data_IF_765160832288
#
_entry.id   IF_765160832288
#
_cell.length_a   1.000
_cell.length_b   1.000
_cell.length_c   1.000
_cell.angle_alpha   90.00
_cell.angle_beta   90.00
_cell.angle_gamma   90.00
#
_symmetry.space_group_name_H-M   'P 1'
#
loop_
_entity.id
_entity.type
_entity.pdbx_description
1 polymer ?
#
# COMPACT_ATOMS: atom_id res chain seq x y z
N UNK A 1 8.13 14.20 -15.97
CA UNK A 1 7.97 14.51 -17.36
C UNK A 1 8.87 13.40 -18.17
N UNK A 2 8.27 12.19 -18.97
CA UNK A 2 8.50 11.28 -20.00
C UNK A 2 9.12 12.23 -21.23
N UNK A 3 10.52 12.50 -21.12
CA UNK A 3 11.18 12.84 -22.56
C UNK A 3 10.47 13.20 -23.73
N UNK A 4 9.83 13.88 -24.48
CA UNK A 4 9.26 13.78 -25.90
C UNK A 4 7.57 14.33 -25.13
N UNK A 5 6.98 13.70 -24.19
CA UNK A 5 5.58 13.85 -23.74
C UNK A 5 5.48 15.08 -23.66
N UNK A 6 4.62 16.40 -24.42
CA UNK A 6 4.38 17.48 -23.97
C UNK A 6 3.01 17.93 -23.96
N UNK A 7 2.04 17.17 -23.87
CA UNK A 7 0.58 17.10 -23.83
C UNK A 7 0.22 15.77 -22.64
N UNK A 8 -0.80 15.83 -22.29
CA UNK A 8 -0.95 15.20 -21.40
C UNK A 8 -1.99 13.89 -22.13
N UNK A 9 -1.71 12.97 -22.28
CA UNK A 9 -1.81 11.60 -21.94
C UNK A 9 -3.29 10.75 -21.59
N UNK A 10 -4.64 10.82 -21.98
CA UNK A 10 -5.89 10.51 -21.64
C UNK A 10 -5.29 8.69 -21.14
N UNK A 11 -5.47 8.61 -20.08
CA UNK A 11 -4.93 7.13 -19.50
C UNK A 11 -6.19 6.58 -18.21
N UNK A 12 -6.44 5.13 -18.51
CA UNK A 12 -7.01 4.57 -16.89
C UNK A 12 -5.32 4.03 -16.02
N UNK A 13 -6.13 4.29 -14.68
CA UNK A 13 -5.28 3.63 -13.66
C UNK A 13 -5.80 2.45 -13.00
N UNK A 14 -4.35 2.08 -12.56
CA UNK A 14 -5.43 0.78 -11.58
C UNK A 14 -4.32 0.74 -10.32
N UNK A 15 -4.77 0.81 -8.91
CA UNK A 15 -4.40 0.43 -7.76
C UNK A 15 -3.77 -0.89 -7.63
N UNK A 16 -1.89 -1.11 -7.01
CA UNK A 16 -1.52 -1.92 -6.92
C UNK A 16 -1.78 -2.13 -5.27
N UNK A 17 -2.76 -3.53 -5.27
CA UNK A 17 -2.35 -4.39 -3.90
C UNK A 17 -1.49 -5.35 -3.62
N UNK A 18 -0.78 -5.11 -2.28
CA UNK A 18 -0.30 -6.30 -1.20
C UNK A 18 -1.46 -7.00 -0.80
N UNK A 19 -1.15 -8.85 -1.43
CA UNK A 19 -2.25 -9.55 -1.09
C UNK A 19 -1.19 -10.99 -0.13
N UNK A 20 -1.82 -11.14 0.80
CA UNK A 20 -1.87 -12.10 1.45
C UNK A 20 -2.61 -13.18 1.43
N UNK A 21 -2.08 -14.39 2.18
CA UNK A 21 -3.43 -15.37 2.47
C UNK A 21 -4.41 -15.11 3.92
N UNK A 22 -5.10 -15.15 3.89
CA UNK A 22 -5.82 -15.38 5.43
C UNK A 22 -5.20 -16.28 6.44
N UNK A 23 -4.20 -17.18 6.18
CA UNK A 23 -3.66 -18.28 7.26
C UNK A 23 -2.09 -17.61 7.29
N UNK A 24 -1.60 -16.29 7.26
CA UNK A 24 -0.75 -15.61 7.63
C UNK A 24 -0.72 -14.95 9.24
N UNK A 25 -0.22 -15.52 10.00
CA UNK A 25 0.28 -15.03 11.00
C UNK A 25 0.10 -13.17 11.36
N UNK A 26 -0.87 -13.10 12.42
CA UNK A 26 -1.21 -11.58 13.05
C UNK A 26 -0.21 -10.98 12.73
N UNK A 27 0.79 -11.38 13.92
CA UNK A 27 2.03 -10.51 14.07
C UNK A 27 2.75 -10.23 12.94
N UNK A 28 3.15 -11.03 11.69
CA UNK A 28 3.50 -11.18 10.55
C UNK A 28 3.04 -9.63 9.94
N UNK A 29 1.69 -9.48 9.61
CA UNK A 29 0.95 -8.83 9.00
C UNK A 29 0.66 -7.55 10.03
N UNK A 30 1.26 -7.50 10.99
CA UNK A 30 1.01 -6.47 11.86
C UNK A 30 2.22 -5.75 11.79
N UNK A 31 3.28 -6.06 11.63
CA UNK A 31 4.42 -5.75 12.00
C UNK A 31 4.70 -5.27 10.52
N UNK A 32 4.56 -5.70 9.24
CA UNK A 32 4.70 -5.37 8.33
C UNK A 32 3.74 -3.33 7.82
N UNK A 33 2.49 -4.28 8.44
CA UNK A 33 1.78 -2.74 7.91
C UNK A 33 2.69 -1.87 9.28
N UNK A 34 3.23 -1.68 10.40
CA UNK A 34 4.07 -0.80 11.20
C UNK A 34 5.35 -0.57 10.17
N UNK A 35 5.74 -1.28 9.84
CA UNK A 35 6.73 -0.93 8.95
C UNK A 35 6.83 -0.02 7.51
N UNK A 36 5.61 -0.45 6.80
CA UNK A 36 4.88 0.54 5.89
C UNK A 36 4.60 2.10 6.01
N UNK A 37 3.76 2.16 7.48
CA UNK A 37 3.53 3.19 8.23
C UNK A 37 4.60 4.18 8.83
N UNK A 38 5.53 3.37 9.69
CA UNK A 38 6.40 4.26 10.33
C UNK A 38 8.05 4.64 9.39
N UNK A 39 8.08 3.46 8.42
CA UNK A 39 9.59 3.75 7.97
C UNK A 39 9.49 4.13 6.91
N UNK A 40 8.13 4.63 6.25
CA UNK A 40 8.08 4.77 4.77
C UNK A 40 9.61 5.71 4.26
N UNK A 41 10.18 6.17 4.84
CA UNK A 41 11.28 7.17 4.20
C UNK A 41 12.64 6.30 3.63
N UNK A 42 12.80 5.06 4.43
CA UNK A 42 13.15 4.12 3.73
C UNK A 42 12.87 3.47 2.47
N UNK A 43 12.06 3.23 2.81
CA UNK A 43 11.26 2.65 1.20
C UNK A 43 11.61 3.28 0.11
N UNK A 44 10.88 4.59 0.38
CA UNK A 44 11.41 5.59 -0.61
C UNK A 44 12.74 5.78 -1.38
N UNK A 45 13.50 5.01 -0.69
CA UNK A 45 15.16 5.09 -0.55
C UNK A 45 15.61 4.05 -1.95
N UNK A 46 14.69 2.74 -1.95
CA UNK A 46 14.32 1.81 -2.49
C UNK A 46 13.56 1.73 -3.99
N UNK A 47 12.64 2.39 -3.31
CA UNK A 47 11.89 3.10 -5.23
C UNK A 47 10.90 4.37 -4.87
N UNK A 48 11.28 4.98 -6.36
CA UNK A 48 10.38 6.18 -5.85
C UNK A 48 8.83 5.78 -6.17
N UNK A 49 8.09 4.44 -6.47
CA UNK A 49 6.77 4.01 -5.95
C UNK A 49 6.39 3.86 -4.88
N UNK A 50 7.05 3.87 -4.09
CA UNK A 50 7.40 3.75 -2.53
C UNK A 50 6.44 5.01 -1.74
N UNK A 51 6.47 6.03 -2.27
CA UNK A 51 5.78 7.46 -2.41
C UNK A 51 4.25 7.60 -2.53
N UNK A 52 3.78 5.91 -3.88
CA UNK A 52 2.35 5.92 -4.18
C UNK A 52 1.47 4.76 -3.19
N UNK A 53 2.45 4.66 -1.72
CA UNK A 53 1.83 3.70 -0.89
C UNK A 53 0.51 4.70 -0.39
N UNK A 54 -0.26 4.63 0.01
CA UNK A 54 -1.32 5.12 0.09
C UNK A 54 -2.31 4.14 1.85
N UNK A 55 -1.90 4.19 2.99
CA UNK A 55 -2.38 3.09 3.41
C UNK A 55 -3.79 3.61 3.76
N UNK A 56 -4.45 5.01 3.93
CA UNK A 56 -5.40 5.36 4.52
C UNK A 56 -7.11 4.67 3.49
N UNK A 57 -6.43 4.09 2.09
CA UNK A 57 -7.40 3.27 1.05
C UNK A 57 -7.64 2.21 1.26
N UNK A 58 -6.78 1.16 2.49
CA UNK A 58 -6.70 0.13 2.86
C UNK A 58 -8.46 -0.22 3.34
N UNK A 59 -9.03 0.78 3.81
CA UNK A 59 -10.39 -0.05 3.82
C UNK A 59 -11.87 0.13 2.43
N UNK A 60 -10.98 0.62 1.53
CA UNK A 60 -11.21 0.47 -0.12
C UNK A 60 -10.74 -0.95 -0.65
N UNK A 61 -10.23 -1.67 -0.19
CA UNK A 61 -9.92 -2.74 -0.33
C UNK A 61 -10.80 -3.89 -1.12
N UNK A 62 -10.49 -4.50 -2.60
CA UNK A 62 -11.37 -5.03 -3.34
C UNK A 62 -12.24 -6.57 -3.36
N UNK A 63 -11.29 -6.74 -2.19
CA UNK A 63 -11.31 -8.23 -1.38
C UNK A 63 -11.18 -7.97 0.25
N UNK A 64 -11.91 -9.52 0.62
CA UNK A 64 -11.53 -9.28 1.95
C UNK A 64 -10.57 -8.47 2.69
N UNK A 65 -10.28 -8.05 3.90
CA UNK A 65 -9.03 -7.48 4.63
C UNK A 65 -8.50 -8.71 5.42
N UNK A 66 -6.96 -8.76 5.90
CA UNK A 66 -7.01 -9.41 6.96
C UNK A 66 -7.63 -9.69 8.28
N UNK A 67 -7.57 -10.05 9.19
CA UNK A 67 -8.13 -9.96 10.69
C UNK A 67 -7.37 -8.93 11.25
N UNK A 68 -5.95 -8.92 11.51
CA UNK A 68 -5.01 -8.33 11.63
C UNK A 68 -5.09 -6.88 10.99
N UNK A 69 -5.25 -6.47 9.44
CA UNK A 69 -5.54 -5.36 9.56
C UNK A 69 -6.46 -4.34 9.75
N UNK A 70 -8.13 -4.95 9.35
CA UNK A 70 -8.51 -4.42 10.17
C UNK A 70 -8.81 -3.93 11.50
N UNK A 71 -8.06 -4.53 12.47
CA UNK A 71 -7.57 -4.52 13.78
C UNK A 71 -6.68 -3.47 13.72
N UNK A 72 -5.59 -3.10 13.10
CA UNK A 72 -4.92 -2.43 13.01
C UNK A 72 -5.33 -0.88 12.53
N UNK A 73 -6.25 -1.05 11.75
CA UNK A 73 -6.91 0.05 11.32
C UNK A 73 -7.63 0.68 12.27
N UNK A 74 -8.33 -0.26 13.02
CA UNK A 74 -9.11 0.38 13.67
C UNK A 74 -9.20 0.87 15.29
N UNK A 75 -7.42 0.74 15.32
CA UNK A 75 -6.76 1.21 16.71
C UNK A 75 -6.00 2.15 16.41
N UNK A 76 -5.86 2.66 15.16
CA UNK A 76 -4.76 3.90 14.56
C UNK A 76 -5.91 5.04 14.30
#
# INVERSE_FOLDING_TARGET
AYPGVEVAIPMLTVQNWMVGMDSLDDEVVTILLNILAEDRVSLEQVHAMAKQIDLDRLGDAPIPLHAATQSWISQR
#
